data_IF_028108855120
#
_entry.id   IF_028108855120
#
_cell.length_a   1.000
_cell.length_b   1.000
_cell.length_c   1.000
_cell.angle_alpha   90.00
_cell.angle_beta   90.00
_cell.angle_gamma   90.00
#
_symmetry.space_group_name_H-M   'P 1'
#
loop_
_entity.id
_entity.type
_entity.pdbx_description
1 polymer ?
#
# COMPACT_ATOMS: atom_id res chain seq x y z
N UNK A 1 -4.58 13.94 -7.86
CA UNK A 1 -2.99 13.84 -8.13
C UNK A 1 -2.90 12.67 -7.33
N UNK A 2 -2.35 12.07 -7.33
CA UNK A 2 -2.22 10.66 -6.30
C UNK A 2 -0.28 11.16 -5.85
N UNK A 3 -0.12 10.87 -5.03
CA UNK A 3 1.29 10.71 -4.06
C UNK A 3 1.01 9.32 -3.42
N UNK A 4 2.34 8.74 -3.59
CA UNK A 4 2.48 7.37 -2.77
C UNK A 4 3.41 7.41 -2.24
N UNK A 5 3.61 7.34 -0.45
CA UNK A 5 4.63 6.88 0.27
C UNK A 5 4.96 5.54 0.32
N UNK A 6 6.00 4.90 0.50
CA UNK A 6 6.32 3.47 0.02
C UNK A 6 7.84 3.68 0.97
N UNK A 7 8.55 2.11 1.09
CA UNK A 7 9.34 2.11 1.65
C UNK A 7 10.33 -0.05 0.76
N UNK A 8 11.09 0.00 0.62
CA UNK A 8 11.73 -1.02 0.69
C UNK A 8 11.55 -1.93 2.02
N UNK A 9 11.75 -1.07 3.02
CA UNK A 9 11.34 -2.42 4.55
C UNK A 9 10.06 -1.43 5.72
N UNK A 10 9.72 -2.21 6.44
CA UNK A 10 8.90 -1.70 7.25
C UNK A 10 9.75 -0.76 8.14
N UNK A 11 9.36 0.24 9.06
CA UNK A 11 10.10 1.14 9.81
C UNK A 11 10.74 2.09 9.86
N UNK A 12 10.74 2.52 7.83
CA UNK A 12 11.28 3.41 7.51
C UNK A 12 10.58 5.19 7.92
N UNK A 13 8.76 5.12 8.61
CA UNK A 13 8.34 5.78 9.01
C UNK A 13 7.70 6.18 7.52
N UNK A 14 7.27 5.82 6.96
CA UNK A 14 5.95 5.76 5.88
C UNK A 14 4.85 6.60 6.55
N UNK A 15 3.76 5.80 7.21
CA UNK A 15 2.87 6.28 7.70
C UNK A 15 3.25 7.75 8.57
N UNK A 16 4.66 8.07 8.69
CA UNK A 16 4.66 9.44 9.42
C UNK A 16 4.91 10.55 8.44
N UNK A 17 5.86 9.69 7.70
CA UNK A 17 5.69 11.27 6.22
C UNK A 17 4.46 10.97 5.35
N UNK A 18 3.90 10.11 5.26
CA UNK A 18 2.16 10.84 4.81
C UNK A 18 1.34 11.32 5.11
N UNK A 19 1.50 10.70 6.61
CA UNK A 19 0.51 11.92 7.26
C UNK A 19 1.23 13.22 7.50
N UNK A 20 2.31 13.63 7.35
CA UNK A 20 2.64 14.75 7.34
C UNK A 20 2.44 15.12 5.82
N UNK A 21 2.87 14.71 4.95
CA UNK A 21 2.69 15.28 3.40
C UNK A 21 0.84 15.74 2.94
N UNK A 22 -0.01 14.55 3.72
CA UNK A 22 -1.14 14.58 3.52
C UNK A 22 -1.62 16.02 4.44
N UNK A 23 -1.19 16.34 5.22
CA UNK A 23 -1.69 17.50 6.14
C UNK A 23 -1.13 18.81 5.43
N UNK A 24 0.23 18.90 4.91
CA UNK A 24 0.77 20.16 4.19
C UNK A 24 0.38 20.21 2.99
N UNK A 25 -0.68 19.51 1.65
CA UNK A 25 -1.36 19.65 0.78
C UNK A 25 -2.56 19.41 1.25
N UNK A 26 -3.26 19.10 2.59
CA UNK A 26 -4.54 19.52 2.92
C UNK A 26 -5.51 18.30 2.00
N UNK A 27 -4.54 17.14 1.78
CA UNK A 27 -5.03 15.85 0.93
C UNK A 27 -6.24 15.12 1.58
N UNK A 28 -6.91 14.36 0.60
CA UNK A 28 -7.38 13.00 0.84
C UNK A 28 -6.15 12.11 1.45
N UNK A 29 -6.73 10.98 2.60
CA UNK A 29 -5.56 9.98 2.75
C UNK A 29 -6.19 8.87 2.59
N UNK A 30 -5.25 7.77 2.13
CA UNK A 30 -5.49 5.98 2.03
C UNK A 30 -4.79 5.17 2.45
N UNK A 31 -4.85 5.06 3.57
CA UNK A 31 -4.09 3.37 4.36
C UNK A 31 -4.35 2.63 3.50
N UNK A 32 -2.94 2.15 2.83
CA UNK A 32 -3.04 0.84 2.11
C UNK A 32 -2.50 -0.45 2.85
N UNK A 33 -1.69 0.22 3.64
CA UNK A 33 -1.07 -1.08 4.50
C UNK A 33 -2.32 -1.82 5.29
N UNK A 34 -3.23 -2.70 4.70
CA UNK A 34 -4.60 -3.23 4.85
C UNK A 34 -3.76 -4.68 6.06
N UNK A 35 -2.44 -5.02 5.85
CA UNK A 35 -2.68 -5.91 7.11
C UNK A 35 -2.15 -5.01 8.36
N UNK A 36 -2.32 -4.30 8.49
CA UNK A 36 -1.62 -3.49 9.77
C UNK A 36 -1.67 -1.80 9.82
N UNK A 37 -2.86 -1.35 9.51
CA UNK A 37 -3.77 0.01 9.00
C UNK A 37 -2.64 1.01 10.02
N UNK A 38 -1.99 1.46 10.55
CA UNK A 38 -2.06 2.48 11.77
C UNK A 38 -2.31 3.88 11.38
N UNK A 39 -2.79 4.42 10.44
CA UNK A 39 -2.87 5.89 10.11
C UNK A 39 -4.53 6.41 11.37
N UNK A 40 -4.65 5.69 11.75
CA UNK A 40 -5.61 6.21 12.91
C UNK A 40 -4.80 6.47 13.66
N UNK A 41 -3.93 5.94 14.72
CA UNK A 41 -3.35 6.80 15.75
C UNK A 41 -2.42 7.96 15.46
N UNK A 42 -2.41 8.61 13.89
CA UNK A 42 -1.83 10.22 13.58
C UNK A 42 -3.14 10.92 13.31
N UNK A 43 -4.31 10.43 12.69
CA UNK A 43 -5.04 11.05 11.67
C UNK A 43 -6.34 11.09 12.60
N UNK A 44 -6.54 10.36 13.83
CA UNK A 44 -7.85 10.03 14.42
C UNK A 44 -9.10 10.69 13.68
N UNK A 45 -9.36 9.40 12.64
CA UNK A 45 -10.62 9.95 12.33
C UNK A 45 -11.79 9.60 12.67
N UNK A 46 -12.85 10.49 12.61
CA UNK A 46 -14.08 10.32 12.88
C UNK A 46 -15.32 9.27 11.73
N UNK A 47 -15.40 8.02 12.06
CA UNK A 47 -15.60 7.14 10.98
C UNK A 47 -17.26 7.40 10.58
N UNK A 48 -17.11 7.74 9.70
CA UNK A 48 -19.04 7.61 9.41
C UNK A 48 -19.47 6.48 8.17
N UNK A 49 -18.29 5.68 7.66
CA UNK A 49 -18.81 4.92 6.45
C UNK A 49 -17.72 3.65 6.62
N UNK A 50 -18.37 2.01 6.49
CA UNK A 50 -17.75 1.19 6.60
C UNK A 50 -18.51 0.29 5.16
N UNK A 51 -17.07 0.13 4.07
CA UNK A 51 -18.14 -0.49 3.05
C UNK A 51 -17.41 -1.97 3.35
N UNK A 52 -17.82 -3.22 3.39
CA UNK A 52 -17.47 -4.64 3.08
C UNK A 52 -16.84 -4.62 1.77
N UNK A 53 -15.82 -5.65 1.54
CA UNK A 53 -15.65 -6.07 0.57
C UNK A 53 -15.48 -7.48 -0.03
N UNK A 54 -16.30 -8.18 -0.60
CA UNK A 54 -15.87 -9.38 -1.40
C UNK A 54 -15.53 -9.65 -2.80
N UNK A 55 -15.02 -10.66 -2.73
CA UNK A 55 -14.38 -11.29 -3.68
C UNK A 55 -14.89 -12.71 -4.37
N UNK A 56 -15.37 -12.50 -5.31
CA UNK A 56 -16.22 -13.86 -6.50
C UNK A 56 -15.23 -15.62 -5.95
N UNK A 57 -15.92 -16.17 -4.98
CA UNK A 57 -14.57 -17.73 -5.14
C UNK A 57 -15.61 -18.50 -5.22
N UNK A 58 -14.70 -19.74 -6.27
CA UNK A 58 -15.80 -20.90 -6.83
C UNK A 58 -16.16 -21.79 -5.74
N UNK A 59 -17.74 -22.11 -6.38
CA UNK A 59 -18.23 -23.25 -5.41
C UNK A 59 -18.75 -24.55 -6.29
N UNK A 60 -18.26 -25.44 -6.20
CA UNK A 60 -18.54 -27.19 -7.14
C UNK A 60 -20.50 -27.52 -6.95
N UNK A 61 -20.54 -27.88 -7.78
CA UNK A 61 -21.96 -28.48 -8.03
C UNK A 61 -21.10 -29.88 -7.83
N UNK A 62 -21.72 -31.00 -6.88
CA UNK A 62 -20.79 -32.15 -6.54
C UNK A 62 -21.57 -32.96 -7.62
N UNK A 63 -22.88 -32.98 -7.82
CA UNK A 63 -23.72 -33.93 -9.26
C UNK A 63 -23.37 -33.38 -10.40
N UNK A 64 -23.07 -32.57 -10.94
CA UNK A 64 -22.23 -32.12 -12.16
C UNK A 64 -21.17 -32.48 -11.80
N UNK A 65 -20.08 -32.14 -11.39
CA UNK A 65 -18.90 -32.54 -10.90
C UNK A 65 -18.31 -33.86 -11.32
N UNK A 66 -17.44 -34.49 -12.30
CA UNK A 66 -17.17 -35.69 -12.17
C UNK A 66 -15.75 -35.89 -12.21
N UNK A 67 -15.02 -34.73 -11.05
CA UNK A 67 -13.72 -34.47 -11.10
C UNK A 67 -12.43 -34.41 -11.62
N UNK A 68 -12.63 -34.09 -12.91
CA UNK A 68 -11.40 -34.47 -14.10
C UNK A 68 -10.41 -33.97 -13.96
N UNK A 69 -10.57 -32.87 -13.14
CA UNK A 69 -8.96 -32.03 -12.69
C UNK A 69 -8.97 -31.15 -13.61
N UNK A 70 -9.27 -30.68 -14.65
CA UNK A 70 -8.88 -29.59 -15.69
C UNK A 70 -8.61 -28.27 -15.09
N UNK A 71 -9.69 -27.79 -13.88
CA UNK A 71 -9.90 -26.78 -13.12
C UNK A 71 -8.49 -26.58 -12.14
N UNK A 72 -8.32 -27.90 -11.15
CA UNK A 72 -7.20 -28.14 -11.02
C UNK A 72 -5.99 -27.56 -11.46
N UNK A 73 -5.71 -28.08 -13.02
CA UNK A 73 -4.64 -28.25 -13.84
C UNK A 73 -4.39 -26.56 -14.18
N UNK A 74 -5.32 -25.92 -14.44
CA UNK A 74 -5.08 -24.71 -14.93
C UNK A 74 -5.55 -23.62 -14.22
N UNK A 75 -5.75 -23.67 -12.74
CA UNK A 75 -5.51 -22.82 -11.92
C UNK A 75 -4.01 -22.60 -11.49
N UNK A 76 -3.27 -21.18 -12.23
CA UNK A 76 -2.36 -20.43 -12.08
C UNK A 76 -2.11 -20.39 -10.37
N UNK A 77 -2.80 -20.18 -9.43
CA UNK A 77 -2.53 -19.56 -8.05
C UNK A 77 -2.49 -21.01 -7.54
N UNK A 78 -2.28 -22.17 -7.77
CA UNK A 78 -2.87 -23.63 -6.89
C UNK A 78 -3.79 -23.04 -6.01
N UNK A 79 -4.74 -22.53 -5.88
CA UNK A 79 -6.27 -22.75 -5.10
C UNK A 79 -6.47 -23.95 -5.31
N UNK A 80 -6.97 -24.68 -6.10
CA UNK A 80 -7.81 -25.65 -6.43
C UNK A 80 -6.71 -27.09 -6.20
N UNK A 81 -7.33 -27.82 -5.26
CA UNK A 81 -6.56 -29.37 -5.67
C UNK A 81 -7.92 -30.30 -5.43
N UNK A 82 -7.55 -32.00 -6.13
CA UNK A 82 -8.29 -32.93 -6.22
C UNK A 82 -7.75 -33.67 -5.50
N UNK A 83 -9.07 -34.45 -4.37
CA UNK A 83 -8.63 -35.75 -3.59
C UNK A 83 -9.84 -36.17 -4.17
N UNK A 84 -9.13 -37.75 -4.53
CA UNK A 84 -10.38 -38.65 -4.86
C UNK A 84 -10.90 -38.09 -6.04
N UNK A 85 -12.55 -38.18 -5.81
CA UNK A 85 -13.33 -37.88 -6.75
C UNK A 85 -14.10 -36.17 -6.03
N UNK A 86 -13.16 -35.55 -5.67
CA UNK A 86 -13.66 -34.08 -5.06
C UNK A 86 -12.98 -33.37 -5.58
N UNK A 87 -13.74 -31.83 -5.65
CA UNK A 87 -12.34 -30.88 -6.06
C UNK A 87 -12.59 -30.10 -4.77
N UNK A 88 -11.28 -29.28 -4.37
CA UNK A 88 -11.70 -28.35 -2.78
C UNK A 88 -10.71 -26.89 -3.60
N UNK A 89 -11.23 -26.09 -3.17
CA UNK A 89 -10.76 -24.47 -2.80
C UNK A 89 -10.18 -24.44 -1.25
N UNK A 90 -8.47 -24.02 -1.66
CA UNK A 90 -7.69 -22.88 -0.41
C UNK A 90 -7.97 -21.83 -1.02
N UNK A 91 -9.33 -21.37 -0.38
CA UNK A 91 -9.91 -19.74 -0.43
C UNK A 91 -8.85 -18.36 -0.62
N UNK A 92 -8.30 -18.69 0.60
CA UNK A 92 -6.81 -17.29 0.68
C UNK A 92 -6.18 -17.65 -0.74
N UNK A 93 -5.76 -18.68 -1.51
CA UNK A 93 -5.01 -18.89 -2.67
C UNK A 93 -5.84 -18.28 -3.71
N UNK A 94 -7.16 -17.69 -3.71
CA UNK A 94 -7.81 -17.90 -4.82
C UNK A 94 -8.30 -16.38 -5.13
N UNK A 95 -7.77 -15.98 -6.55
CA UNK A 95 -7.59 -14.84 -7.21
C UNK A 95 -8.84 -14.50 -7.85
N UNK A 96 -10.27 -15.28 -7.82
CA UNK A 96 -11.76 -15.19 -8.06
C UNK A 96 -11.44 -14.88 -9.67
N UNK A 97 -10.34 -15.46 -10.72
CA UNK A 97 -10.14 -15.01 -11.85
C UNK A 97 -11.14 -15.39 -13.11
N UNK A 98 -11.91 -16.06 -12.89
CA UNK A 98 -13.33 -17.08 -13.36
C UNK A 98 -12.55 -18.27 -14.49
N UNK A 99 -11.06 -18.37 -14.45
CA UNK A 99 -10.88 -19.54 -15.31
C UNK A 99 -11.13 -20.88 -15.10
N UNK A 100 -11.34 -21.31 -13.64
CA UNK A 100 -12.09 -22.78 -13.78
C UNK A 100 -12.95 -22.89 -13.82
N UNK A 101 -14.08 -21.84 -13.78
CA UNK A 101 -15.82 -22.41 -14.80
C UNK A 101 -15.19 -22.01 -16.12
N UNK A 102 -14.57 -21.37 -17.07
CA UNK A 102 -13.98 -21.31 -18.02
C UNK A 102 -13.95 -22.82 -18.60
N UNK A 103 -12.87 -23.16 -17.93
CA UNK A 103 -12.52 -24.14 -18.82
C UNK A 103 -13.22 -25.48 -18.07
N UNK A 104 -13.81 -25.63 -16.91
CA UNK A 104 -15.41 -26.67 -16.76
C UNK A 104 -16.20 -27.10 -17.93
N UNK A 105 -16.01 -28.23 -18.30
CA UNK A 105 -16.81 -28.98 -19.43
C UNK A 105 -18.05 -29.80 -18.91
N UNK A 106 -18.37 -29.70 -17.77
CA UNK A 106 -19.14 -30.23 -17.18
C UNK A 106 -20.30 -29.05 -16.42
N UNK A 107 -20.03 -27.71 -16.39
CA UNK A 107 -20.53 -26.32 -15.98
C UNK A 107 -20.93 -26.86 -14.53
N UNK A 108 -19.97 -27.38 -14.21
CA UNK A 108 -20.61 -27.60 -12.74
C UNK A 108 -19.47 -26.53 -11.63
N UNK A 109 -19.55 -25.37 -12.05
CA UNK A 109 -18.78 -24.35 -11.06
C UNK A 109 -19.70 -22.81 -11.55
N UNK A 110 -19.99 -22.71 -10.14
CA UNK A 110 -20.89 -21.15 -9.77
C UNK A 110 -19.65 -20.36 -8.71
N UNK A 111 -19.99 -19.31 -8.12
CA UNK A 111 -19.26 -18.34 -7.53
C UNK A 111 -20.31 -18.19 -6.29
N UNK A 112 -19.48 -17.64 -5.28
CA UNK A 112 -20.13 -17.18 -4.19
C UNK A 112 -19.10 -15.84 -3.34
N UNK A 113 -19.80 -14.75 -3.04
CA UNK A 113 -19.03 -13.80 -2.28
C UNK A 113 -18.28 -14.45 -0.87
N UNK A 114 -16.73 -14.05 -1.03
CA UNK A 114 -16.29 -14.12 0.07
C UNK A 114 -15.69 -13.28 0.50
N UNK A 115 -15.96 -12.51 2.18
CA UNK A 115 -15.53 -11.66 2.84
C UNK A 115 -13.75 -11.36 2.51
N UNK A 116 -13.61 -10.72 1.83
CA UNK A 116 -12.42 -10.00 2.18
C UNK A 116 -11.51 -9.28 3.40
N UNK A 117 -12.24 -7.95 3.54
CA UNK A 117 -11.80 -7.12 4.60
C UNK A 117 -13.33 -6.15 4.60
N UNK A 118 -12.87 -4.78 4.84
CA UNK A 118 -13.80 -3.58 5.49
C UNK A 118 -12.79 -2.28 4.94
N UNK A 119 -13.21 -1.61 3.97
CA UNK A 119 -13.02 -0.35 4.14
C UNK A 119 -13.85 0.98 5.20
N UNK A 120 -12.55 1.16 5.69
CA UNK A 120 -14.05 2.28 6.94
C UNK A 120 -13.18 4.17 6.12
N UNK A 121 -14.02 4.67 6.05
CA UNK A 121 -13.87 6.04 5.58
C UNK A 121 -14.67 7.11 7.04
N UNK A 122 -13.58 8.04 7.09
CA UNK A 122 -14.65 9.06 8.06
C UNK A 122 -13.80 10.34 7.51
N UNK A 123 -13.76 11.05 8.11
CA UNK A 123 -13.54 12.56 8.44
C UNK A 123 -12.18 12.88 9.68
N UNK A 124 -11.08 13.23 9.27
CA UNK A 124 -9.97 13.88 10.01
C UNK A 124 -10.03 15.03 10.23
N UNK A 125 -10.42 15.91 11.45
CA UNK A 125 -10.22 17.13 11.84
C UNK A 125 -8.41 17.73 11.99
N UNK A 126 -7.80 16.48 11.93
CA UNK A 126 -6.46 16.92 12.21
C UNK A 126 -5.94 17.12 10.80
N UNK A 127 -6.70 16.73 9.53
CA UNK A 127 -5.86 16.50 7.92
C UNK A 127 -6.99 18.18 8.03
N UNK A 128 -8.11 17.83 8.33
CA UNK A 128 -9.53 18.81 7.41
C UNK A 128 -10.10 17.95 6.24
N UNK A 129 -9.76 16.78 6.50
CA UNK A 129 -9.91 15.99 5.22
C UNK A 129 -10.59 14.72 5.57
N UNK A 130 -10.93 13.64 4.61
CA UNK A 130 -10.93 12.25 4.46
C UNK A 130 -10.12 11.58 4.80
N UNK A 131 -10.32 10.63 5.66
CA UNK A 131 -9.03 9.02 5.92
C UNK A 131 -10.16 7.95 5.45
N UNK A 132 -9.59 7.02 4.13
CA UNK A 132 -10.03 5.66 4.10
C UNK A 132 -8.45 4.97 4.51
N UNK A 133 -9.05 3.34 5.98
CA UNK A 133 -8.46 2.75 5.57
C UNK A 133 -9.02 1.17 5.64
N UNK A 134 -8.28 0.71 4.78
CA UNK A 134 -8.27 -0.84 4.70
C UNK A 134 -8.02 -1.67 5.91
N UNK A 135 -8.84 -2.62 6.06
CA UNK A 135 -9.16 -3.47 7.15
C UNK A 135 -9.15 -5.04 6.61
N UNK A 136 -7.83 -5.68 6.26
CA UNK A 136 -7.72 -6.73 6.34
C UNK A 136 -8.34 -8.07 7.15
N UNK A 137 -9.55 -8.57 6.48
CA UNK A 137 -10.26 -9.81 7.52
C UNK A 137 -8.72 -10.49 8.13
N UNK A 138 -9.04 -10.85 9.02
CA UNK A 138 -8.03 -12.17 9.83
C UNK A 138 -7.92 -13.42 8.89
N UNK A 139 -6.79 -13.61 8.71
CA UNK A 139 -6.19 -14.89 8.00
C UNK A 139 -6.45 -14.54 6.56
N UNK A 140 -7.21 -13.50 6.04
CA UNK A 140 -7.00 -13.70 4.55
C UNK A 140 -5.48 -13.23 4.07
N UNK A 141 -5.29 -13.64 3.24
CA UNK A 141 -3.88 -13.39 2.42
C UNK A 141 -4.28 -12.41 0.92
N UNK A 142 -5.64 -11.97 1.02
CA UNK A 142 -6.32 -11.16 -0.53
C UNK A 142 -5.92 -9.82 -0.18
N UNK A 143 -4.79 -9.02 0.38
CA UNK A 143 -4.52 -7.71 0.60
C UNK A 143 -4.74 -6.87 -0.43
N UNK A 144 -3.94 -7.92 -1.56
CA UNK A 144 -3.69 -6.88 -2.86
C UNK A 144 -5.13 -6.71 -3.60
N UNK A 145 -6.12 -7.89 -2.91
CA UNK A 145 -7.32 -7.34 -4.05
C UNK A 145 -8.41 -6.19 -3.06
N UNK A 146 -8.06 -5.79 -2.18
CA UNK A 146 -8.77 -5.05 -0.90
C UNK A 146 -8.06 -3.98 -1.61
N UNK A 147 -6.62 -3.53 -1.62
CA UNK A 147 -6.31 -2.44 -1.83
C UNK A 147 -6.61 -1.78 -3.19
N UNK A 148 -6.82 -3.04 -4.51
CA UNK A 148 -7.19 -2.69 -5.78
C UNK A 148 -8.70 -1.71 -5.90
N UNK A 149 -9.48 -2.52 -4.72
CA UNK A 149 -10.69 -2.14 -4.22
C UNK A 149 -10.48 -0.53 -3.84
N UNK A 150 -9.80 -0.47 -2.73
CA UNK A 150 -9.63 1.02 -2.69
C UNK A 150 -9.36 1.71 -3.59
N UNK A 151 -8.30 1.89 -3.96
CA UNK A 151 -7.63 2.23 -5.47
C UNK A 151 -8.26 3.02 -6.35
N UNK A 152 -9.68 2.22 -6.83
CA UNK A 152 -10.82 2.38 -7.51
C UNK A 152 -11.70 3.40 -6.72
N UNK A 153 -11.31 3.91 -5.81
CA UNK A 153 -12.24 4.78 -5.27
C UNK A 153 -11.56 5.84 -4.73
N UNK A 154 -10.62 6.30 -5.09
CA UNK A 154 -9.54 7.80 -5.16
C UNK A 154 -10.06 8.72 -5.79
N UNK A 155 -10.15 9.73 -5.89
CA UNK A 155 -10.83 10.81 -6.52
C UNK A 155 -9.87 11.23 -7.25
N UNK A 156 -9.92 11.50 -8.72
CA UNK A 156 -8.53 11.71 -9.23
C UNK A 156 -8.72 12.86 -9.53
N UNK A 157 -9.62 13.68 -9.30
CA UNK A 157 -9.73 15.62 -9.44
C UNK A 157 -9.36 15.75 -7.77
N UNK A 158 -8.93 15.36 -6.73
CA UNK A 158 -8.77 15.59 -5.79
C UNK A 158 -6.72 15.47 -5.67
N UNK A 159 -6.54 16.01 -4.56
CA UNK A 159 -4.93 15.49 -3.67
C UNK A 159 -5.30 14.45 -3.08
N UNK A 160 -4.65 13.28 -3.27
CA UNK A 160 -4.44 12.48 -2.68
C UNK A 160 -3.47 11.88 -1.66
N UNK A 161 -3.02 11.41 -0.79
CA UNK A 161 -1.87 10.78 0.03
C UNK A 161 -2.09 9.44 0.07
N UNK A 162 -1.16 8.21 -0.35
CA UNK A 162 -1.26 6.92 -0.36
C UNK A 162 0.03 6.87 0.95
N UNK A 163 -0.51 5.94 1.92
CA UNK A 163 0.39 5.36 2.99
C UNK A 163 0.22 3.68 2.27
N UNK A 164 1.52 3.48 1.62
CA UNK A 164 1.74 2.13 0.89
C UNK A 164 2.39 0.73 1.57
N UNK A 165 1.99 -0.24 1.90
CA UNK A 165 2.47 -1.27 2.08
C UNK A 165 4.11 -1.35 2.04
N UNK A 166 5.02 -1.83 3.05
CA UNK A 166 6.24 -2.24 2.76
C UNK A 166 6.73 -3.35 1.99
N UNK A 167 8.17 -3.21 1.08
CA UNK A 167 8.56 -3.98 0.54
C UNK A 167 8.10 -4.06 -0.62
N UNK A 168 8.12 -5.10 -1.51
CA UNK A 168 8.58 -5.29 -3.14
C UNK A 168 7.39 -6.06 -3.59
N UNK A 169 6.35 -6.26 -2.51
CA UNK A 169 5.02 -7.32 -3.22
C UNK A 169 3.91 -6.44 -3.98
N UNK A 170 3.24 -7.45 -4.28
CA UNK A 170 1.96 -7.01 -5.51
C UNK A 170 1.40 -5.77 -4.70
N UNK A 171 1.09 -6.18 -3.37
CA UNK A 171 0.47 -4.66 -2.69
C UNK A 171 1.23 -3.66 -2.87
N UNK A 172 2.50 -3.38 -2.34
CA UNK A 172 3.00 -2.75 -2.73
C UNK A 172 2.87 -1.90 -4.29
N UNK A 173 3.38 -2.63 -5.27
CA UNK A 173 2.77 -2.01 -6.58
C UNK A 173 1.43 -1.91 -6.67
N UNK A 174 1.01 -2.39 -6.47
CA UNK A 174 -0.56 -2.01 -6.55
C UNK A 174 -0.76 -0.60 -5.50
N UNK A 175 -0.41 -0.10 -4.72
CA UNK A 175 -0.49 1.04 -3.93
C UNK A 175 0.72 2.28 -5.00
N UNK A 176 1.62 1.31 -5.78
CA UNK A 176 2.27 2.40 -6.23
C UNK A 176 1.79 2.62 -7.73
N UNK A 177 0.67 1.91 -8.47
CA UNK A 177 0.84 1.79 -9.76
C UNK A 177 -0.24 3.35 -10.05
N UNK A 178 -1.05 3.61 -9.26
CA UNK A 178 -2.13 4.57 -9.42
C UNK A 178 -1.27 6.17 -9.25
N UNK A 179 -0.30 6.07 -8.65
CA UNK A 179 0.24 7.43 -8.08
C UNK A 179 1.29 8.40 -9.68
N UNK A 180 0.80 9.50 -9.52
CA UNK A 180 1.80 10.41 -10.21
C UNK A 180 3.04 10.75 -9.92
N UNK A 181 3.05 11.11 -8.21
CA UNK A 181 4.32 11.42 -7.56
C UNK A 181 4.81 9.72 -6.51
N UNK A 182 5.99 9.06 -6.08
CA UNK A 182 5.97 8.16 -5.26
C UNK A 182 6.81 8.79 -4.38
N UNK A 183 7.29 8.96 -3.26
CA UNK A 183 7.64 9.11 -2.03
C UNK A 183 8.27 8.00 -1.03
N UNK A 184 9.91 7.42 -1.84
CA UNK A 184 10.57 6.66 -1.58
C UNK A 184 10.91 6.87 -0.23
N UNK A 185 10.57 6.49 0.88
CA UNK A 185 11.47 6.62 2.29
C UNK A 185 12.37 5.32 2.47
N UNK A 186 13.75 5.88 3.15
CA UNK A 186 14.28 5.24 3.30
C UNK A 186 14.91 5.70 4.83
N UNK A 187 15.47 4.47 5.44
CA UNK A 187 16.16 4.70 6.80
C UNK A 187 17.80 4.51 6.53
N UNK A 188 18.26 5.19 6.41
CA UNK A 188 20.25 5.21 6.03
C UNK A 188 21.26 3.91 7.03
N UNK A 189 20.70 3.30 6.52
CA UNK A 189 21.56 2.12 6.83
C UNK A 189 21.85 0.98 5.75
N UNK A 190 22.98 0.00 5.93
CA UNK A 190 23.08 -0.31 4.88
C UNK A 190 22.71 -1.36 4.43
N UNK A 191 21.58 -1.89 5.29
CA UNK A 191 20.17 -2.86 5.02
C UNK A 191 19.06 -1.99 4.33
N UNK A 192 18.88 -1.06 4.90
CA UNK A 192 17.77 -0.03 4.07
C UNK A 192 18.50 0.61 3.38
N UNK A 193 19.37 0.82 2.52
CA UNK A 193 19.85 1.07 1.15
C UNK A 193 19.63 -0.18 0.31
N UNK A 194 20.01 -1.32 0.92
CA UNK A 194 19.41 -2.25 0.27
C UNK A 194 18.54 -2.53 -0.25
N UNK A 195 17.18 -2.40 0.25
CA UNK A 195 16.28 -2.89 0.52
C UNK A 195 15.59 -1.54 -0.55
N UNK A 196 15.56 -0.35 -0.35
CA UNK A 196 15.36 0.85 -1.11
C UNK A 196 15.81 0.75 -3.07
N UNK A 197 17.24 0.18 -2.72
CA UNK A 197 17.60 0.11 -4.12
C UNK A 197 16.15 -0.75 -5.20
N UNK A 198 16.25 -1.86 -4.12
CA UNK A 198 15.08 -2.61 -4.78
C UNK A 198 13.87 -2.32 -5.00
N UNK A 199 12.88 -1.81 -4.43
CA UNK A 199 12.48 -0.59 -4.95
C UNK A 199 12.25 0.22 -5.81
N UNK A 200 13.23 0.59 -5.55
CA UNK A 200 13.86 1.61 -6.67
C UNK A 200 13.82 1.31 -8.02
N UNK A 201 14.09 0.11 -8.57
CA UNK A 201 13.73 -0.90 -9.70
C UNK A 201 12.82 -1.05 -9.94
N UNK A 202 11.94 -1.35 -9.16
CA UNK A 202 10.14 -1.13 -9.40
C UNK A 202 10.13 -0.27 -10.18
N UNK A 203 10.24 1.11 -9.53
CA UNK A 203 9.60 2.42 -9.68
C UNK A 203 10.37 3.13 -11.27
N UNK A 204 11.34 2.44 -11.54
CA UNK A 204 12.34 2.46 -12.73
C UNK A 204 11.86 1.82 -13.56
N UNK A 205 11.19 0.55 -13.40
CA UNK A 205 10.73 -0.57 -14.74
C UNK A 205 9.13 -0.02 -14.72
N UNK A 206 8.65 0.60 -13.72
CA UNK A 206 7.38 1.18 -13.61
C UNK A 206 6.98 2.87 -14.57
N UNK A 207 8.21 2.86 -14.98
CA UNK A 207 8.42 4.67 -15.28
C UNK A 207 7.27 5.57 -14.57
N UNK A 208 7.89 5.34 -13.01
CA UNK A 208 7.22 6.34 -12.04
C UNK A 208 8.06 7.32 -11.62
N UNK A 209 7.78 8.59 -11.59
CA UNK A 209 8.17 10.00 -11.22
C UNK A 209 8.48 9.58 -9.87
N UNK A 210 9.66 9.87 -8.81
CA UNK A 210 10.20 9.54 -7.54
C UNK A 210 11.09 10.43 -7.17
N UNK A 211 10.76 10.85 -5.53
CA UNK A 211 12.01 11.46 -4.87
C UNK A 211 11.96 10.37 -3.82
N UNK A 212 13.20 10.45 -3.81
CA UNK A 212 13.56 9.56 -2.21
C UNK A 212 13.92 10.41 -0.88
N UNK A 213 13.32 10.20 0.15
CA UNK A 213 13.60 11.05 1.37
C UNK A 213 14.17 9.82 2.08
N UNK A 214 15.48 10.61 2.66
CA UNK A 214 16.39 9.81 3.97
C UNK A 214 15.82 10.26 5.50
N UNK A 215 15.05 9.00 5.63
CA UNK A 215 14.47 9.30 7.19
C UNK A 215 15.06 8.70 8.04
N UNK A 216 15.00 9.05 9.68
CA UNK A 216 15.76 8.79 10.55
C UNK A 216 17.23 8.42 10.36
N UNK A 217 18.00 10.02 9.59
CA UNK A 217 19.78 9.79 9.50
C UNK A 217 20.50 9.82 11.16
N UNK A 218 21.43 8.68 10.89
CA UNK A 218 21.55 9.09 12.29
C UNK A 218 23.33 9.73 11.66
N UNK A 219 23.43 9.61 10.65
CA UNK A 219 24.96 10.08 10.03
C UNK A 219 24.61 10.54 8.62
N UNK A 220 25.10 11.81 8.57
CA UNK A 220 24.71 12.97 6.86
C UNK A 220 25.97 12.47 5.85
N UNK A 221 27.01 11.54 6.79
CA UNK A 221 27.98 11.32 5.50
C UNK A 221 27.40 10.07 5.08
N UNK A 222 27.00 9.37 6.02
CA UNK A 222 26.67 7.93 5.44
C UNK A 222 25.34 7.84 3.88
N UNK A 223 24.31 9.61 4.23
CA UNK A 223 23.64 9.46 3.54
C UNK A 223 24.52 9.99 2.45
N UNK A 224 25.03 10.94 2.36
CA UNK A 224 26.01 11.64 0.96
C UNK A 224 26.60 10.58 0.47
N UNK A 225 27.22 10.10 1.68
CA UNK A 225 28.28 8.65 0.28
C UNK A 225 27.96 8.03 -0.39
N UNK A 226 26.55 7.17 0.18
CA UNK A 226 25.47 6.57 -0.62
C UNK A 226 25.01 7.20 -1.63
N UNK A 227 24.32 8.32 -1.78
CA UNK A 227 24.26 8.94 -2.94
C UNK A 227 24.99 10.25 -3.86
N UNK A 228 26.32 9.79 -3.60
CA UNK A 228 27.70 10.47 -4.25
C UNK A 228 27.52 9.90 -5.60
N UNK A 229 27.46 8.96 -5.80
CA UNK A 229 27.72 8.48 -7.49
C UNK A 229 26.52 7.89 -8.12
N UNK A 230 25.65 8.61 -7.16
CA UNK A 230 23.97 7.69 -8.08
C UNK A 230 23.29 8.92 -8.91
N UNK A 231 22.70 8.31 -10.04
CA UNK A 231 22.12 9.38 -10.65
C UNK A 231 20.71 9.88 -10.16
N UNK A 232 19.70 9.30 -9.36
CA UNK A 232 18.77 10.13 -8.37
C UNK A 232 19.74 9.89 -6.83
N UNK A 233 19.71 11.82 -6.42
CA UNK A 233 20.27 12.17 -5.01
C UNK A 233 18.47 11.82 -3.99
N UNK A 234 19.04 11.73 -2.86
CA UNK A 234 17.76 11.87 -2.00
C UNK A 234 17.69 13.53 -1.85
N UNK A 235 16.14 13.90 -2.09
CA UNK A 235 15.60 15.20 -2.22
C UNK A 235 15.15 15.84 -0.83
N UNK A 236 15.45 14.80 0.76
CA UNK A 236 15.19 15.32 1.93
C UNK A 236 16.11 14.54 2.87
N UNK A 237 17.18 15.25 3.66
CA UNK A 237 17.09 14.48 4.84
C UNK A 237 16.50 14.40 5.85
N UNK A 238 15.99 13.46 6.62
CA UNK A 238 15.39 14.10 7.87
C UNK A 238 16.24 13.08 9.00
N UNK A 239 16.78 14.31 9.86
CA UNK A 239 17.76 13.74 11.37
C UNK A 239 17.03 12.83 12.11
N UNK A 240 17.65 11.39 12.78
CA UNK A 240 16.75 10.63 13.62
C UNK A 240 17.18 11.76 14.97
N UNK A 241 15.68 12.09 15.54
CA UNK A 241 15.56 13.41 16.68
C UNK A 241 14.91 12.90 17.65
N UNK A 242 15.26 12.87 18.92
CA UNK A 242 14.28 12.35 20.10
C UNK A 242 12.92 13.22 19.95
N UNK A 243 13.04 14.42 19.71
CA UNK A 243 11.68 15.15 19.57
C UNK A 243 10.65 14.68 18.60
N UNK A 244 10.76 14.04 17.07
CA UNK A 244 10.61 12.83 16.71
C UNK A 244 9.90 12.07 17.25
N UNK A 245 11.04 11.41 18.03
CA UNK A 245 10.60 10.27 18.11
C UNK A 245 9.41 10.22 19.23
N UNK A 246 9.60 10.96 20.25
CA UNK A 246 8.30 11.79 20.99
C UNK A 246 7.26 12.02 20.47
N UNK A 247 6.74 13.00 19.40
CA UNK A 247 5.88 13.08 19.13
C UNK A 247 5.56 11.99 18.54
N UNK A 248 5.81 11.27 17.71
CA UNK A 248 5.22 9.94 17.54
C UNK A 248 4.94 8.56 18.19
N UNK A 249 5.34 8.84 19.51
CA UNK A 249 4.80 8.19 20.46
C UNK A 249 3.47 9.13 20.61
N UNK A 250 3.07 10.17 20.68
CA UNK A 250 2.04 10.75 21.36
C UNK A 250 0.77 10.67 19.70
N UNK A 251 1.34 10.06 18.94
CA UNK A 251 0.68 10.23 17.29
C UNK A 251 0.58 11.66 17.16
N UNK A 252 1.57 12.37 17.40
CA UNK A 252 1.43 14.09 16.64
C UNK A 252 1.76 13.63 15.50
N UNK A 253 1.26 14.66 14.17
CA UNK A 253 1.74 14.72 12.81
C UNK A 253 2.89 15.72 12.57
N UNK A 254 4.04 15.31 12.43
CA UNK A 254 5.52 15.68 12.55
C UNK A 254 5.64 17.22 12.40
N UNK A 255 4.65 17.86 10.53
CA UNK A 255 4.51 18.91 9.99
C UNK A 255 3.83 19.59 11.25
N UNK A 256 3.08 19.55 11.91
CA UNK A 256 1.87 20.13 12.89
C UNK A 256 2.86 20.83 13.77
N UNK A 257 4.02 20.01 14.45
CA UNK A 257 4.94 19.98 15.16
C UNK A 257 6.12 20.98 15.14
N UNK A 258 6.72 20.45 13.87
CA UNK A 258 7.89 21.13 13.48
C UNK A 258 8.03 22.09 12.43
N UNK A 259 8.55 22.90 12.18
CA UNK A 259 8.34 23.76 11.33
C UNK A 259 9.28 23.33 9.89
N UNK A 260 10.69 23.11 10.38
CA UNK A 260 11.38 22.42 9.93
C UNK A 260 11.13 20.83 8.99
N UNK A 261 10.33 20.29 9.61
CA UNK A 261 9.51 19.19 8.61
C UNK A 261 8.84 19.52 7.87
N UNK A 262 8.15 20.74 8.10
CA UNK A 262 6.86 21.46 6.93
C UNK A 262 7.62 21.88 6.42
N UNK A 263 8.79 22.96 6.37
CA UNK A 263 9.21 23.47 5.42
C UNK A 263 10.15 22.62 4.26
N UNK A 264 10.74 21.75 4.97
CA UNK A 264 11.45 20.49 3.85
C UNK A 264 10.35 19.68 2.96
N UNK A 265 9.33 19.60 3.75
CA UNK A 265 8.70 18.17 3.05
C UNK A 265 7.69 19.09 1.71
N UNK A 266 7.31 20.52 2.10
CA UNK A 266 6.70 21.14 1.24
C UNK A 266 7.76 21.81 0.18
N UNK A 267 9.07 22.09 0.69
CA UNK A 267 9.46 22.35 -0.51
C UNK A 267 10.01 21.00 -1.72
N UNK A 268 10.66 20.76 -1.44
CA UNK A 268 10.65 18.96 -1.96
C UNK A 268 9.61 18.41 -2.86
N UNK A 269 8.40 18.39 -2.15
CA UNK A 269 7.25 18.24 -3.14
C UNK A 269 7.11 19.29 -4.11
N UNK A 270 6.98 20.02 -3.47
CA UNK A 270 6.53 21.68 -4.48
C UNK A 270 7.56 21.44 -5.91
N UNK A 271 8.70 21.15 -5.29
CA UNK A 271 9.67 21.02 -6.75
C UNK A 271 9.34 19.77 -7.69
N UNK A 272 8.75 18.89 -7.01
CA UNK A 272 8.94 17.74 -7.99
C UNK A 272 7.34 17.62 -8.54
N UNK A 273 6.33 18.38 -8.04
CA UNK A 273 5.30 18.77 -8.80
C UNK A 273 4.94 19.75 -10.06
N UNK A 274 6.21 20.42 -9.99
CA UNK A 274 6.62 21.90 -10.78
C UNK A 274 7.25 20.94 -11.87
N UNK A 275 7.56 19.68 -11.91
CA UNK A 275 7.96 19.14 -12.96
C UNK A 275 7.02 17.92 -13.61
N UNK A 276 6.01 17.88 -13.04
CA UNK A 276 5.15 16.54 -13.36
C UNK A 276 3.95 17.52 -14.51
#
# INVERSE_FOLDING_TARGET
>A
MIISVVSGKGGAGKTTLAASIAHILEAEFYDLDVDAPNAEYFLQPEFDLDTSVYQPVPVFDEERCDACGICTKECRFNALYKILNHVYLTEPLCHGCGLCEMVCPQKAISYQESSVGVIRSGYSQRLKNRVHVGDLKIGSTRGTYLISEMVKKIDTDKISVIDGPPGNSCAAVAAIKPADLVVLAVEPSPFGFHDMQQTEQILIQMEKHYLIIANKALNERLVENFFHERTKKNSLTIALDDRYHKANLRGDILSQQFDEIYSGLQEVISQELAIL
#
